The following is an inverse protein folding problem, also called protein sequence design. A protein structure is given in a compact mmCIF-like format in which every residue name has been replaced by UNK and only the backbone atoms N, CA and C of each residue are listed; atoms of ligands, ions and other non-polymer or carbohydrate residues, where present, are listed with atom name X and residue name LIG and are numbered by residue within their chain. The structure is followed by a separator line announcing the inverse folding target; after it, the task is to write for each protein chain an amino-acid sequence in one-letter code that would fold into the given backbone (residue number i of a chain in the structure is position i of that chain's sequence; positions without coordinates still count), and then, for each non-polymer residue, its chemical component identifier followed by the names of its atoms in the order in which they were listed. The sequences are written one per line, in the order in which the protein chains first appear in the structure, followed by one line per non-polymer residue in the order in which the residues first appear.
data_IF_020196982276
#
_entry.id   IF_020196982276
#
_cell.length_a   1.000
_cell.length_b   1.000
_cell.length_c   1.000
_cell.angle_alpha   90.00
_cell.angle_beta   90.00
_cell.angle_gamma   90.00
#
_symmetry.space_group_name_H-M   'P 1'
#
loop_
_entity.id
_entity.type
_entity.pdbx_description
1 polymer ?
#
# COMPACT_ATOMS: atom_id res chain seq x y z
N UNK A 1 -2.45 -13.95 -6.64
CA UNK A 1 -3.08 -13.00 -7.24
C UNK A 1 -3.49 -12.44 -8.68
N UNK A 2 -4.59 -11.95 -9.13
CA UNK A 2 -4.40 -11.61 -10.31
C UNK A 2 -4.55 -9.61 -10.99
N UNK A 3 -4.60 -9.26 -9.78
CA UNK A 3 -4.47 -7.83 -9.91
C UNK A 3 -3.22 -7.19 -9.91
N UNK A 4 -2.18 -7.94 -9.44
CA UNK A 4 -1.30 -7.94 -9.82
C UNK A 4 -0.30 -7.47 -11.07
N UNK A 5 -0.86 -7.87 -11.77
CA UNK A 5 0.08 -8.29 -13.23
C UNK A 5 -0.03 -6.43 -13.61
N UNK A 6 -1.63 -6.45 -13.88
CA UNK A 6 -2.08 -4.77 -14.79
C UNK A 6 -1.25 -3.84 -13.51
N UNK A 7 -1.56 -3.98 -12.20
CA UNK A 7 -0.52 -2.80 -11.55
C UNK A 7 0.34 -2.26 -11.67
N UNK A 8 1.43 -3.87 -12.32
CA UNK A 8 2.45 -3.15 -12.42
C UNK A 8 2.84 -3.06 -14.15
N UNK A 9 2.17 -3.69 -15.01
CA UNK A 9 2.38 -3.01 -16.40
C UNK A 9 1.52 -1.69 -16.98
N UNK A 10 0.08 -1.24 -16.00
CA UNK A 10 0.12 -0.16 -16.47
C UNK A 10 0.25 1.04 -15.80
N UNK A 11 1.33 1.21 -14.59
CA UNK A 11 1.99 1.71 -14.00
C UNK A 11 3.59 1.89 -15.15
N UNK A 12 3.29 1.38 -15.90
CA UNK A 12 4.67 1.23 -16.50
C UNK A 12 6.51 0.85 -15.97
N UNK A 13 5.69 0.30 -14.69
CA UNK A 13 6.95 -0.14 -13.78
C UNK A 13 7.76 -1.73 -14.39
N UNK A 14 7.13 -2.39 -15.20
CA UNK A 14 7.24 -3.81 -15.55
C UNK A 14 6.50 -4.10 -16.93
N UNK A 15 6.71 -5.24 -17.54
CA UNK A 15 6.07 -6.25 -18.39
C UNK A 15 6.22 -7.31 -18.37
N UNK A 16 5.34 -8.25 -18.73
CA UNK A 16 4.65 -9.36 -18.68
C UNK A 16 5.11 -10.22 -19.49
N UNK A 17 5.58 -11.71 -19.52
CA UNK A 17 6.05 -12.54 -20.64
C UNK A 17 5.96 -13.95 -19.59
N UNK A 18 5.18 -14.96 -20.64
CA UNK A 18 5.10 -15.60 -20.27
C UNK A 18 5.95 -16.83 -21.11
N UNK A 19 6.98 -16.60 -22.20
CA UNK A 19 7.85 -17.15 -22.72
C UNK A 19 9.26 -16.95 -22.37
N UNK A 20 9.90 -17.86 -21.81
CA UNK A 20 11.35 -17.78 -21.41
C UNK A 20 12.52 -17.19 -22.30
N UNK A 21 12.22 -17.58 -23.38
CA UNK A 21 13.14 -17.35 -24.67
C UNK A 21 12.59 -15.45 -25.12
N UNK A 22 11.30 -15.37 -24.90
CA UNK A 22 10.73 -13.51 -24.81
C UNK A 22 11.14 -13.10 -23.64
N UNK A 23 11.50 -13.34 -22.58
CA UNK A 23 12.23 -12.98 -21.31
C UNK A 23 13.13 -12.69 -21.26
N UNK A 24 14.22 -13.66 -21.82
CA UNK A 24 15.58 -13.41 -21.93
C UNK A 24 16.19 -12.55 -23.14
N UNK A 25 15.42 -12.40 -24.08
CA UNK A 25 15.26 -11.10 -25.12
C UNK A 25 15.26 -10.12 -24.53
N UNK A 26 14.08 -9.60 -24.06
CA UNK A 26 13.75 -8.61 -22.78
C UNK A 26 14.65 -8.25 -21.82
N UNK A 27 15.60 -9.14 -21.19
CA UNK A 27 16.44 -8.44 -20.08
C UNK A 27 17.68 -8.05 -20.50
N UNK A 28 17.89 -8.82 -21.59
CA UNK A 28 19.28 -9.13 -22.64
C UNK A 28 19.26 -7.30 -23.39
N UNK A 29 18.03 -7.05 -24.06
CA UNK A 29 17.78 -5.63 -24.27
C UNK A 29 18.08 -4.45 -23.43
N UNK A 30 17.32 -4.90 -22.17
CA UNK A 30 17.90 -3.42 -21.29
C UNK A 30 19.04 -3.40 -20.71
N UNK A 31 19.81 -4.27 -20.90
CA UNK A 31 21.03 -4.07 -20.42
C UNK A 31 22.10 -3.55 -21.94
N UNK A 32 21.46 -3.58 -22.84
CA UNK A 32 21.99 -3.16 -24.15
C UNK A 32 20.97 -2.14 -25.02
N UNK A 33 20.70 -2.30 -25.77
CA UNK A 33 20.24 -1.27 -26.87
C UNK A 33 18.45 -0.39 -26.14
N UNK A 34 17.96 -1.04 -24.95
CA UNK A 34 17.14 -0.38 -24.05
C UNK A 34 17.35 -0.55 -23.11
N UNK A 35 17.93 0.02 -22.62
CA UNK A 35 18.71 0.73 -21.21
C UNK A 35 18.17 1.86 -20.80
N UNK A 36 17.25 2.72 -21.87
CA UNK A 36 16.62 3.76 -21.49
C UNK A 36 15.15 3.38 -20.59
N UNK A 37 14.64 2.33 -21.40
CA UNK A 37 13.29 1.29 -20.61
C UNK A 37 13.40 1.30 -19.79
N UNK A 38 14.48 0.26 -19.19
CA UNK A 38 14.83 -0.16 -17.83
C UNK A 38 15.31 1.02 -16.75
N UNK A 39 16.07 2.15 -17.16
CA UNK A 39 15.43 3.23 -16.56
C UNK A 39 14.34 4.19 -16.18
N UNK A 40 13.35 3.82 -17.62
CA UNK A 40 11.92 4.48 -16.97
C UNK A 40 11.42 3.50 -16.36
N UNK A 41 11.10 2.30 -16.27
CA UNK A 41 10.90 1.34 -15.40
C UNK A 41 11.13 1.65 -14.24
N UNK A 42 12.23 1.72 -13.89
CA UNK A 42 13.21 1.77 -12.75
C UNK A 42 12.22 2.89 -11.82
N UNK A 43 12.53 4.10 -12.83
CA UNK A 43 11.82 5.58 -12.30
C UNK A 43 10.46 5.70 -11.76
N UNK A 44 9.75 4.81 -12.57
CA UNK A 44 8.67 4.05 -12.36
C UNK A 44 7.95 3.66 -10.87
N UNK A 45 8.74 2.54 -11.30
CA UNK A 45 9.02 1.89 -9.39
C UNK A 45 8.98 2.35 -8.11
N UNK A 46 9.96 3.57 -8.22
CA UNK A 46 10.30 4.51 -7.28
C UNK A 46 9.26 5.10 -6.93
N UNK A 47 8.40 5.47 -8.11
CA UNK A 47 7.33 6.48 -7.91
C UNK A 47 6.23 5.96 -6.97
N UNK A 48 5.91 4.45 -7.48
CA UNK A 48 4.81 3.77 -7.12
C UNK A 48 5.05 3.15 -5.16
N UNK A 49 6.51 3.09 -4.95
CA UNK A 49 7.59 2.29 -3.56
C UNK A 49 6.49 4.10 -2.64
N UNK A 50 5.88 2.75 -1.28
CA UNK A 50 5.44 3.12 -0.50
C UNK A 50 6.33 2.74 1.11
N UNK A 51 8.06 2.87 1.29
CA UNK A 51 8.44 2.87 1.98
C UNK A 51 8.12 2.67 3.59
N UNK A 52 7.12 3.82 3.90
CA UNK A 52 6.53 4.17 4.81
C UNK A 52 5.15 3.42 5.43
N UNK A 53 4.51 2.57 4.41
CA UNK A 53 3.08 2.21 4.59
C UNK A 53 2.64 1.61 5.85
N UNK A 54 3.83 0.55 6.44
CA UNK A 54 3.62 -0.01 7.38
C UNK A 54 3.72 1.42 9.10
N UNK A 55 4.21 2.15 8.61
CA UNK A 55 4.22 3.38 9.96
C UNK A 55 2.93 4.14 9.47
N UNK A 56 2.71 4.47 7.96
CA UNK A 56 1.22 5.44 8.50
C UNK A 56 -0.25 4.24 8.57
N UNK A 57 0.24 3.15 8.32
CA UNK A 57 -1.12 2.41 8.78
C UNK A 57 -0.93 2.02 10.12
N UNK A 58 0.07 1.74 10.60
CA UNK A 58 -0.19 2.04 12.40
C UNK A 58 0.21 3.04 12.80
N UNK A 59 0.01 4.21 12.90
CA UNK A 59 -0.30 5.58 12.95
C UNK A 59 -2.05 5.92 12.74
N UNK A 60 -2.60 5.50 11.75
CA UNK A 60 -3.97 6.06 11.13
C UNK A 60 -4.77 4.92 12.23
N UNK A 61 -4.47 3.77 12.65
CA UNK A 61 -4.86 3.02 13.52
C UNK A 61 -5.26 3.53 15.00
N UNK A 62 -3.53 3.64 15.70
CA UNK A 62 -3.61 4.44 16.57
C UNK A 62 -4.32 6.07 17.04
N UNK A 63 -4.28 6.65 15.73
CA UNK A 63 -5.13 8.03 16.15
C UNK A 63 -6.47 7.15 15.49
N UNK A 64 -7.29 5.97 15.28
CA UNK A 64 -8.66 6.20 14.88
C UNK A 64 -8.72 5.49 16.63
N UNK A 65 -8.08 4.48 17.14
CA UNK A 65 -8.20 4.19 18.72
C UNK A 65 -8.51 5.45 19.54
N UNK A 66 -7.62 6.70 19.38
CA UNK A 66 -7.64 7.54 20.55
C UNK A 66 -9.15 8.11 20.31
N UNK A 67 -9.19 8.23 19.14
CA UNK A 67 -10.78 9.59 18.70
C UNK A 67 -11.80 8.35 19.48
N UNK A 68 -11.86 6.86 18.83
CA UNK A 68 -12.75 6.21 19.72
C UNK A 68 -12.69 6.12 21.03
N UNK A 69 -11.41 6.17 21.63
CA UNK A 69 -10.80 6.10 23.50
C UNK A 69 -12.03 7.60 24.02
N UNK A 70 -11.70 8.37 23.31
CA UNK A 70 -12.47 9.98 23.71
C UNK A 70 -13.89 9.83 23.53
N UNK A 71 -14.61 9.20 22.43
CA UNK A 71 -15.90 9.15 22.14
C UNK A 71 -16.51 8.58 23.26
N UNK A 72 -16.17 6.86 23.85
CA UNK A 72 -16.60 6.24 24.93
C UNK A 72 -16.32 6.49 25.57
N UNK A 73 -15.23 7.63 26.35
CA UNK A 73 -15.20 8.21 27.22
C UNK A 73 -16.20 9.68 27.73
N UNK A 74 -16.95 10.27 26.82
CA UNK A 74 -17.73 11.17 26.46
C UNK A 74 -18.41 10.69 26.70
N UNK A 75 -19.25 9.46 25.93
CA UNK A 75 -20.77 8.69 26.39
C UNK A 75 -20.63 7.71 27.98
N UNK A 76 -20.13 7.66 28.36
CA UNK A 76 -19.85 7.10 29.82
C UNK A 76 -20.09 8.29 30.58
N UNK A 77 -19.64 9.54 30.67
CA UNK A 77 -19.54 10.80 31.08
C UNK A 77 -20.78 11.31 31.19
N UNK A 78 -21.41 11.33 30.09
CA UNK A 78 -23.02 11.88 29.83
C UNK A 78 -23.70 11.17 30.04
N UNK A 79 -23.76 10.12 30.02
CA UNK A 79 -24.78 8.42 31.20
C UNK A 79 -24.87 9.18 32.79
N UNK A 80 -25.90 9.68 32.71
CA UNK A 80 -25.76 9.63 34.55
C UNK A 80 -26.37 8.95 35.14
N UNK A 81 -25.12 8.74 36.53
CA UNK A 81 -24.75 7.60 36.94
C UNK A 81 -26.23 7.15 37.79
N UNK A 82 -27.17 7.28 37.40
CA UNK A 82 -28.67 7.31 38.08
C UNK A 82 -29.05 5.90 37.90
N UNK A 83 -28.13 4.60 37.46
CA UNK A 83 -28.66 3.30 37.17
C UNK A 83 -28.17 2.58 37.90
N UNK A 84 -26.78 3.08 38.92
CA UNK A 84 -26.12 1.83 39.66
C UNK A 84 -26.78 1.51 40.53
N UNK A 85 -27.50 1.73 41.15
CA UNK A 85 -28.63 1.40 42.49
C UNK A 85 -30.19 0.72 42.53
N UNK A 86 -30.00 -0.51 42.10
CA UNK A 86 -31.33 -0.72 42.04
C UNK A 86 -31.05 -2.61 41.95
N UNK A 87 -31.25 -3.36 43.42
CA UNK A 87 -31.76 -4.28 43.33
C UNK A 87 -31.95 -4.98 42.77
#
# INVERSE_FOLDING_TARGET
EVGNVPYVVENGAGVFSKCPKQTANLVARWFGSDAHELRKMSQNALKLAQPKAVFNIVRDIDELMHKQGILSRIKYSLVPTSFACLA
#
